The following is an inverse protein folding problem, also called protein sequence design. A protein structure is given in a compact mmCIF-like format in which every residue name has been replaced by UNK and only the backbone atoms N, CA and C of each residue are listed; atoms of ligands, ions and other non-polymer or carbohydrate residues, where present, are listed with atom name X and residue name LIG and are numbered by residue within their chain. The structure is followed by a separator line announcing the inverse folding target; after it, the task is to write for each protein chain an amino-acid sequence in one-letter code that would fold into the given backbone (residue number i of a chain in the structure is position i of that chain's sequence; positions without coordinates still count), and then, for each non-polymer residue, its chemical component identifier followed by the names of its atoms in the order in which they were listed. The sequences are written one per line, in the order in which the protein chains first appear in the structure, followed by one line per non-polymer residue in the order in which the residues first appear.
data_IF_968523431848
#
_entry.id   IF_968523431848
#
_cell.length_a   1.000
_cell.length_b   1.000
_cell.length_c   1.000
_cell.angle_alpha   90.00
_cell.angle_beta   90.00
_cell.angle_gamma   90.00
#
_symmetry.space_group_name_H-M   'P 1'
#
loop_
_entity.id
_entity.type
_entity.pdbx_description
1 polymer ?
#
# COMPACT_ATOMS: atom_id res chain seq x y z
N UNK A 1 -10.30 -8.41 -24.08
CA UNK A 1 -9.49 -7.02 -23.19
C UNK A 1 -8.69 -6.39 -23.57
N UNK A 2 -8.95 -5.09 -23.84
CA UNK A 2 -8.11 -4.07 -24.44
C UNK A 2 -6.36 -4.80 -23.85
N UNK A 3 -5.89 -5.33 -24.84
CA UNK A 3 -3.73 -5.38 -24.36
C UNK A 3 -3.61 -4.36 -25.07
N UNK A 4 -2.25 -4.09 -23.62
CA UNK A 4 -2.02 -2.49 -24.23
C UNK A 4 -0.88 -2.68 -25.23
N UNK A 5 -0.44 -1.52 -26.22
CA UNK A 5 -0.30 -1.92 -27.61
C UNK A 5 1.32 -1.23 -27.16
N UNK A 6 1.81 -1.44 -28.80
CA UNK A 6 3.14 -1.66 -28.53
C UNK A 6 3.92 -0.30 -27.98
N UNK A 7 4.92 -0.96 -27.12
CA UNK A 7 6.17 -0.11 -26.29
C UNK A 7 5.21 0.38 -24.33
N UNK A 8 4.33 0.60 -24.49
CA UNK A 8 3.64 0.94 -23.12
C UNK A 8 3.68 0.09 -22.07
N UNK A 9 4.83 -0.76 -22.23
CA UNK A 9 5.10 -1.77 -21.16
C UNK A 9 6.81 -1.94 -21.48
N UNK A 10 7.27 -1.45 -20.06
CA UNK A 10 8.77 -1.57 -20.05
C UNK A 10 9.21 -2.32 -19.33
N UNK A 11 10.64 -2.90 -18.80
CA UNK A 11 10.60 -3.59 -17.90
C UNK A 11 12.26 -3.47 -17.55
N UNK A 12 12.24 -3.40 -15.95
CA UNK A 12 14.07 -3.74 -15.38
C UNK A 12 13.85 -4.81 -14.53
N UNK A 13 15.42 -5.31 -14.45
CA UNK A 13 15.50 -6.39 -14.05
C UNK A 13 15.87 -5.76 -12.24
N UNK A 14 15.50 -6.17 -10.81
CA UNK A 14 16.71 -6.16 -9.84
C UNK A 14 17.52 -7.54 -9.77
N UNK A 15 18.87 -6.93 -9.79
CA UNK A 15 19.71 -8.85 -9.84
C UNK A 15 19.88 -8.83 -8.67
N UNK A 16 19.63 -7.80 -7.05
CA UNK A 16 19.62 -8.73 -5.75
C UNK A 16 18.24 -8.18 -5.47
N UNK A 17 17.59 -8.89 -3.73
CA UNK A 17 16.53 -8.42 -3.41
C UNK A 17 16.97 -7.92 -2.25
N UNK A 18 17.44 -6.43 -2.76
CA UNK A 18 17.82 -5.81 -1.36
C UNK A 18 16.98 -4.48 -0.93
N UNK A 19 15.35 -5.25 -1.23
CA UNK A 19 14.25 -4.56 -0.44
C UNK A 19 13.49 -3.78 -1.53
N UNK A 20 12.29 -2.86 -1.42
CA UNK A 20 11.57 -2.22 -1.54
C UNK A 20 12.34 -0.94 -2.44
N UNK A 21 13.03 -0.41 -2.09
CA UNK A 21 14.00 0.76 -2.29
C UNK A 21 14.84 0.59 -3.32
N UNK A 22 15.44 -0.30 -3.35
CA UNK A 22 16.42 -0.95 -4.24
C UNK A 22 15.64 -1.48 -5.59
N UNK A 23 14.39 -2.08 -5.60
CA UNK A 23 13.58 -2.42 -6.96
C UNK A 23 13.19 -0.89 -7.60
N UNK A 24 12.64 -0.04 -6.49
CA UNK A 24 12.00 1.50 -7.38
C UNK A 24 13.37 1.89 -7.99
N UNK A 25 14.58 1.92 -7.45
CA UNK A 25 15.70 2.56 -8.18
C UNK A 25 16.11 2.03 -8.99
N UNK A 26 15.62 0.67 -9.50
CA UNK A 26 15.88 -0.13 -10.93
C UNK A 26 15.44 0.32 -11.86
N UNK A 27 13.99 1.16 -11.70
CA UNK A 27 13.52 1.72 -12.27
C UNK A 27 13.89 3.08 -12.64
N UNK A 28 14.35 3.71 -12.12
CA UNK A 28 15.07 5.34 -12.24
C UNK A 28 15.36 5.79 -13.93
N UNK A 29 15.62 5.08 -14.81
CA UNK A 29 15.96 5.19 -15.88
C UNK A 29 14.87 5.20 -17.00
N UNK A 30 13.74 4.53 -16.70
CA UNK A 30 12.56 4.21 -17.14
C UNK A 30 11.35 5.26 -16.74
N UNK A 31 11.72 5.95 -15.58
CA UNK A 31 10.97 6.94 -15.22
C UNK A 31 11.68 8.41 -15.36
N UNK A 32 12.83 8.59 -15.66
CA UNK A 32 13.86 9.99 -15.70
C UNK A 32 13.30 10.68 -14.17
N UNK A 33 13.23 11.76 -14.91
CA UNK A 33 12.99 13.41 -13.66
C UNK A 33 11.71 13.76 -13.97
N UNK A 34 10.86 12.38 -13.65
CA UNK A 34 8.84 12.85 -13.62
C UNK A 34 8.68 12.69 -13.17
N UNK A 35 7.33 13.10 -12.29
CA UNK A 35 6.97 11.81 -10.65
C UNK A 35 6.03 11.11 -11.90
N UNK A 36 5.64 10.21 -10.34
CA UNK A 36 5.97 9.08 -10.73
C UNK A 36 4.42 8.08 -10.31
N UNK A 37 3.99 7.31 -10.16
CA UNK A 37 3.07 6.49 -9.37
C UNK A 37 3.80 5.23 -8.99
N UNK A 38 3.92 4.44 -7.70
CA UNK A 38 3.67 3.65 -7.26
C UNK A 38 3.06 2.97 -6.77
N UNK A 39 3.03 0.95 -7.17
CA UNK A 39 2.09 0.46 -6.95
C UNK A 39 2.49 -0.97 -6.63
N UNK A 40 2.21 -1.58 -5.05
CA UNK A 40 2.54 -2.83 -4.71
C UNK A 40 1.60 -3.87 -5.35
N UNK A 41 1.82 -4.76 -5.86
CA UNK A 41 0.83 -5.76 -6.45
C UNK A 41 0.13 -6.34 -5.94
N UNK A 42 1.17 -6.88 -4.60
CA UNK A 42 0.30 -7.94 -3.17
C UNK A 42 -0.83 -7.10 -2.67
N UNK A 43 -1.03 -5.78 -2.65
CA UNK A 43 -1.88 -4.94 -2.15
C UNK A 43 -3.12 -4.96 -2.92
N UNK A 44 -4.48 -5.40 -2.88
CA UNK A 44 -5.68 -5.86 -4.22
C UNK A 44 -6.22 -4.14 -3.30
N UNK A 45 -6.81 -3.01 -4.02
CA UNK A 45 -7.17 -2.43 -3.84
C UNK A 45 -8.94 -2.00 -3.93
N UNK A 46 -9.98 -2.36 -3.39
CA UNK A 46 -11.49 -2.53 -3.08
C UNK A 46 -12.01 -1.17 -2.78
N UNK A 47 -12.55 -0.59 -3.97
CA UNK A 47 -13.63 0.71 -3.68
C UNK A 47 -14.11 1.29 -4.55
N UNK A 48 -15.43 1.60 -4.42
CA UNK A 48 -16.54 1.87 -5.51
C UNK A 48 -15.64 2.76 -6.57
N UNK A 49 -14.31 4.05 -6.19
CA UNK A 49 -13.61 4.39 -7.33
C UNK A 49 -11.99 4.07 -6.65
N UNK A 50 -11.30 4.19 -7.84
CA UNK A 50 -10.03 3.57 -7.63
C UNK A 50 -8.95 3.73 -6.78
N UNK A 51 -8.38 3.70 -5.98
CA UNK A 51 -7.33 4.49 -5.27
C UNK A 51 -6.32 5.03 -5.47
N UNK A 52 -5.64 4.80 -6.87
CA UNK A 52 -4.71 5.76 -7.97
C UNK A 52 -5.97 7.09 -8.20
N UNK A 53 -6.83 6.97 -8.73
CA UNK A 53 -7.80 7.81 -8.91
C UNK A 53 -8.24 8.81 -8.07
N UNK A 54 -8.08 8.37 -7.01
CA UNK A 54 -8.42 9.56 -5.87
C UNK A 54 -7.27 10.40 -5.40
N UNK A 55 -6.07 9.43 -5.59
CA UNK A 55 -4.36 10.01 -5.10
C UNK A 55 -4.45 11.02 -6.21
N UNK A 56 -4.97 11.02 -7.53
CA UNK A 56 -4.37 11.92 -8.53
C UNK A 56 -5.10 13.25 -8.81
N UNK A 57 -6.69 12.92 -8.20
CA UNK A 57 -7.42 14.03 -7.94
C UNK A 57 -6.18 15.06 -7.04
N UNK A 58 -6.30 14.38 -5.60
CA UNK A 58 -5.33 14.97 -4.63
C UNK A 58 -4.05 15.88 -5.04
N UNK A 59 -3.26 14.68 -6.07
CA UNK A 59 -1.68 15.33 -6.58
C UNK A 59 -2.36 16.80 -7.85
N UNK A 60 -3.03 16.73 -8.03
CA UNK A 60 -3.85 17.73 -9.24
C UNK A 60 -4.06 18.96 -8.45
N UNK A 61 -4.53 19.13 -7.22
CA UNK A 61 -4.23 19.65 -6.31
C UNK A 61 -3.39 21.04 -5.21
N UNK A 62 -2.48 19.58 -5.06
CA UNK A 62 -1.32 19.91 -4.40
C UNK A 62 -0.10 20.25 -4.73
N UNK A 63 0.41 18.95 -6.01
CA UNK A 63 1.53 18.55 -6.43
C UNK A 63 2.28 17.09 -4.94
N UNK A 64 3.69 17.81 -5.09
CA UNK A 64 4.31 17.01 -4.30
C UNK A 64 4.52 15.05 -4.01
N UNK A 65 4.45 15.07 -3.06
CA UNK A 65 4.23 13.53 -2.61
C UNK A 65 3.46 12.70 -1.81
N UNK A 66 2.63 11.94 -2.50
CA UNK A 66 1.50 11.21 -1.84
C UNK A 66 1.67 9.66 -1.51
N UNK A 67 0.70 9.54 -0.40
CA UNK A 67 0.83 8.07 -0.05
C UNK A 67 -0.51 8.00 0.38
N UNK A 68 -1.12 6.25 -0.16
CA UNK A 68 -2.33 6.16 0.15
C UNK A 68 -2.29 5.55 1.89
N UNK A 69 -3.46 5.35 2.41
CA UNK A 69 -3.19 5.25 4.02
C UNK A 69 -4.51 4.61 4.05
N UNK A 70 -4.78 3.40 5.41
CA UNK A 70 -5.77 3.54 5.64
C UNK A 70 -5.80 3.13 7.28
N UNK A 71 -6.34 2.88 8.09
CA UNK A 71 -6.47 2.05 9.72
C UNK A 71 -5.89 1.15 9.37
N UNK A 72 -5.03 0.78 10.67
CA UNK A 72 -4.49 -0.78 11.06
C UNK A 72 -4.90 -0.78 12.59
N UNK A 73 -5.15 -2.35 12.73
CA UNK A 73 -5.13 -2.68 14.16
C UNK A 73 -3.52 -2.16 14.88
N UNK A 74 -3.84 -2.03 16.16
CA UNK A 74 -2.85 -1.28 16.70
C UNK A 74 -1.70 -2.91 16.90
N UNK A 75 -2.06 -4.28 16.79
CA UNK A 75 -1.75 -5.37 17.20
C UNK A 75 -0.59 -6.00 15.66
N UNK A 76 -0.99 -4.82 14.64
CA UNK A 76 -0.84 -5.13 13.13
C UNK A 76 -0.02 -3.98 12.85
N UNK A 77 0.30 -2.77 13.33
CA UNK A 77 0.99 -2.05 12.71
C UNK A 77 2.60 -2.36 12.57
N UNK A 78 3.16 -3.04 13.23
CA UNK A 78 4.54 -3.93 13.41
C UNK A 78 5.17 -4.16 12.44
N UNK A 79 3.73 -4.31 11.02
CA UNK A 79 4.35 -5.03 9.70
C UNK A 79 4.31 -4.63 8.46
N UNK A 80 3.76 -3.07 8.60
CA UNK A 80 3.27 -2.01 7.96
C UNK A 80 4.53 -0.45 8.18
N UNK A 81 5.01 0.36 7.37
CA UNK A 81 5.31 1.78 7.10
C UNK A 81 3.69 2.39 7.95
N UNK A 82 4.45 3.01 9.21
CA UNK A 82 2.96 3.86 9.72
C UNK A 82 3.44 5.26 9.76
N UNK A 83 2.68 6.58 9.14
CA UNK A 83 2.47 7.78 9.35
C UNK A 83 2.33 8.61 10.57
N UNK A 84 2.60 9.60 10.70
CA UNK A 84 2.03 10.71 11.66
C UNK A 84 1.79 11.61 11.21
N UNK A 85 0.07 12.33 11.48
CA UNK A 85 -0.03 13.45 10.74
C UNK A 85 0.25 14.73 11.10
N UNK A 86 0.43 16.05 10.86
CA UNK A 86 0.66 16.77 11.27
C UNK A 86 -0.31 18.13 11.81
N UNK A 87 -0.05 18.28 13.19
CA UNK A 87 -1.20 18.98 13.68
C UNK A 87 -2.51 19.99 13.20
N UNK A 88 -3.39 20.00 13.35
CA UNK A 88 -4.75 20.78 12.48
C UNK A 88 -4.61 20.89 11.52
N UNK A 89 -4.51 19.53 11.33
CA UNK A 89 -5.29 19.04 9.53
C UNK A 89 -6.48 18.92 10.08
N UNK A 90 -7.61 18.88 8.88
CA UNK A 90 -9.18 18.86 8.98
C UNK A 90 -9.49 17.46 8.54
N UNK A 91 -10.67 16.93 8.88
CA UNK A 91 -10.67 15.80 8.46
C UNK A 91 -11.42 14.91 6.96
N UNK A 92 -10.63 15.83 6.06
CA UNK A 92 -11.64 15.20 4.96
C UNK A 92 -9.80 16.19 3.59
N UNK A 93 -9.83 15.19 3.09
CA UNK A 93 -8.83 15.27 1.87
C UNK A 93 -6.87 14.48 1.85
N UNK A 94 -6.34 15.17 1.84
CA UNK A 94 -4.78 14.62 1.81
C UNK A 94 -4.70 15.44 3.23
N UNK A 95 -3.77 14.65 4.02
CA UNK A 95 -3.51 15.34 5.08
C UNK A 95 -1.94 15.33 4.88
N UNK A 96 -1.45 16.69 5.76
CA UNK A 96 0.14 16.90 5.30
C UNK A 96 0.82 15.83 6.83
N UNK A 97 1.84 15.20 6.34
CA UNK A 97 2.85 13.91 7.22
C UNK A 97 3.68 14.47 7.91
N UNK A 98 3.93 14.31 9.01
CA UNK A 98 4.58 15.27 9.83
C UNK A 98 6.29 13.80 10.08
N UNK A 99 5.57 12.82 10.17
CA UNK A 99 7.04 11.49 10.57
C UNK A 99 6.47 10.30 9.80
N UNK A 100 7.42 9.36 9.11
CA UNK A 100 6.88 8.06 9.21
C UNK A 100 8.10 7.28 9.60
N UNK A 101 7.64 5.57 9.51
CA UNK A 101 8.19 4.92 10.48
C UNK A 101 7.93 3.40 9.46
N UNK A 102 9.23 2.77 8.75
CA UNK A 102 9.02 1.41 8.50
C UNK A 102 9.14 0.55 9.54
N UNK A 103 8.18 -0.21 9.63
CA UNK A 103 7.58 -1.65 10.25
C UNK A 103 8.21 -0.99 11.98
N UNK A 104 7.38 -0.36 12.69
CA UNK A 104 7.79 -0.39 14.04
C UNK A 104 7.84 -1.19 14.98
N UNK A 105 8.36 -0.87 16.17
CA UNK A 105 8.20 -1.96 16.83
C UNK A 105 6.82 -1.98 17.75
N UNK A 106 6.31 -3.42 17.94
CA UNK A 106 4.79 -3.31 18.96
C UNK A 106 4.66 -2.37 19.84
N UNK A 107 3.31 -1.39 20.13
CA UNK A 107 3.58 -1.17 20.76
C UNK A 107 4.27 0.64 20.70
N UNK A 108 4.94 1.10 19.25
CA UNK A 108 5.67 2.47 19.37
C UNK A 108 5.44 2.98 18.17
N UNK A 109 4.06 2.38 17.48
CA UNK A 109 3.46 3.17 15.87
C UNK A 109 3.44 4.34 16.50
N UNK A 110 3.34 5.42 15.70
CA UNK A 110 3.00 6.87 15.55
C UNK A 110 1.62 7.03 15.88
N UNK A 111 0.85 6.66 14.63
CA UNK A 111 -0.51 6.50 15.02
C UNK A 111 -1.16 4.79 14.37
N UNK A 112 -2.20 4.85 13.85
CA UNK A 112 -2.88 3.55 13.17
C UNK A 112 -2.91 3.69 11.78
N UNK A 113 -2.17 4.72 11.26
CA UNK A 113 -2.40 5.03 9.47
C UNK A 113 -1.13 4.03 9.34
N UNK A 114 -1.66 3.34 8.35
CA UNK A 114 -0.72 2.43 7.81
C UNK A 114 -0.45 3.21 6.04
N UNK A 115 0.32 2.75 5.30
CA UNK A 115 0.77 3.06 4.43
C UNK A 115 0.50 1.95 3.21
N UNK A 116 -0.49 1.87 2.47
CA UNK A 116 -1.94 0.93 1.86
C UNK A 116 -0.78 0.29 0.68
N UNK A 117 0.27 1.05 0.53
CA UNK A 117 0.95 0.41 -0.40
C UNK A 117 0.68 1.13 -2.03
N UNK A 118 0.48 2.21 -2.30
CA UNK A 118 0.18 3.35 -3.22
C UNK A 118 0.77 4.73 -2.69
N UNK A 119 1.65 4.90 -3.71
CA UNK A 119 2.19 6.35 -4.16
C UNK A 119 2.44 6.83 -5.35
N UNK A 120 2.38 8.34 -4.84
CA UNK A 120 2.74 9.09 -6.15
C UNK A 120 3.91 9.84 -5.33
N UNK A 121 5.07 9.98 -6.18
CA UNK A 121 6.61 10.42 -5.85
C UNK A 121 7.37 11.49 -6.23
N UNK A 122 8.02 12.35 -6.12
CA UNK A 122 8.72 13.05 -7.10
C UNK A 122 10.01 12.36 -7.26
N UNK A 123 10.80 12.60 -8.25
CA UNK A 123 11.60 11.87 -8.82
C UNK A 123 13.05 12.19 -8.36
N UNK A 124 13.33 13.08 -7.16
CA UNK A 124 14.57 13.21 -6.54
C UNK A 124 14.89 12.10 -5.41
N UNK A 125 13.69 11.16 -4.94
CA UNK A 125 13.62 9.81 -4.50
C UNK A 125 14.61 9.65 -4.61
N UNK A 126 14.86 9.20 -6.09
CA UNK A 126 15.90 8.25 -6.84
C UNK A 126 17.54 8.61 -6.29
N UNK A 127 17.67 10.17 -5.94
CA UNK A 127 19.01 10.55 -5.45
C UNK A 127 19.35 9.90 -4.10
N UNK A 128 18.01 10.07 -3.19
CA UNK A 128 18.00 9.79 -1.80
C UNK A 128 18.57 8.26 -1.94
N UNK A 129 17.57 7.63 -3.00
CA UNK A 129 18.31 5.86 -3.23
C UNK A 129 19.36 5.44 -3.52
N UNK A 130 19.58 6.69 -4.38
CA UNK A 130 21.62 5.73 -4.57
C UNK A 130 22.49 6.07 -3.69
N UNK A 131 21.92 6.09 -2.23
CA UNK A 131 22.97 6.04 -1.34
C UNK A 131 22.76 4.22 -1.01
N UNK A 132 21.89 3.94 -0.74
CA UNK A 132 21.82 2.28 -1.13
C UNK A 132 21.84 1.82 0.39
N UNK A 133 21.55 2.76 1.36
CA UNK A 133 22.05 2.49 2.57
C UNK A 133 20.44 1.73 3.01
N UNK A 134 21.14 0.11 3.64
CA UNK A 134 20.02 -0.45 4.25
C UNK A 134 19.42 -0.05 6.20
N UNK A 135 18.01 0.11 6.11
CA UNK A 135 17.61 -0.20 7.31
C UNK A 135 16.90 -1.21 7.84
N UNK A 136 15.73 -0.88 7.88
CA UNK A 136 14.68 -1.93 8.96
C UNK A 136 14.55 -3.53 8.34
N UNK A 137 15.89 -4.57 9.03
CA UNK A 137 15.77 -5.64 8.12
C UNK A 137 16.75 -6.30 7.44
N UNK A 138 17.72 -4.91 7.28
CA UNK A 138 18.88 -5.11 6.49
C UNK A 138 18.63 -4.87 4.99
N UNK A 139 17.75 -4.30 4.96
CA UNK A 139 16.81 -4.10 3.15
C UNK A 139 16.91 -2.27 2.72
N UNK A 140 16.97 -2.04 1.57
CA UNK A 140 16.73 -0.71 1.52
C UNK A 140 15.14 -0.51 1.22
N UNK A 141 14.70 0.60 2.38
CA UNK A 141 13.64 0.48 2.36
C UNK A 141 13.05 1.88 1.70
N UNK A 142 12.05 2.14 0.93
CA UNK A 142 11.24 3.16 0.27
C UNK A 142 10.63 3.65 1.48
N UNK A 143 10.69 3.68 2.79
CA UNK A 143 10.12 4.19 3.94
C UNK A 143 11.06 5.45 4.23
N UNK A 144 12.25 5.04 4.58
CA UNK A 144 13.43 5.98 5.10
C UNK A 144 13.79 6.47 4.15
N UNK A 145 14.03 6.43 2.39
CA UNK A 145 14.13 7.35 1.60
C UNK A 145 12.99 8.43 1.65
N UNK A 146 11.55 7.97 1.68
CA UNK A 146 10.64 9.24 1.76
C UNK A 146 10.64 10.02 3.12
N UNK A 147 11.39 9.34 3.95
CA UNK A 147 11.41 10.08 5.41
C UNK A 147 12.72 11.54 5.36
N UNK A 148 13.41 10.80 4.74
CA UNK A 148 14.70 11.56 4.34
C UNK A 148 14.34 12.86 3.00
N UNK A 149 13.60 12.36 1.89
CA UNK A 149 13.00 13.65 1.21
C UNK A 149 12.31 14.94 1.66
N UNK A 150 11.14 13.82 2.83
CA UNK A 150 10.53 14.96 3.84
C UNK A 150 11.26 16.08 4.23
N UNK A 151 12.47 16.34 4.98
CA UNK A 151 13.22 17.21 4.93
C UNK A 151 13.40 18.74 3.61
N UNK A 152 12.80 18.22 2.49
CA UNK A 152 12.83 18.91 1.40
C UNK A 152 12.07 19.25 1.23
N UNK A 153 11.00 18.53 0.95
CA UNK A 153 9.42 18.52 0.28
C UNK A 153 8.26 17.86 1.14
N UNK A 154 7.17 18.46 1.41
CA UNK A 154 6.25 18.08 1.68
C UNK A 154 5.56 16.31 1.63
N UNK A 155 5.16 16.06 2.28
CA UNK A 155 4.31 14.20 2.11
C UNK A 155 2.70 14.72 2.33
N UNK A 156 2.00 14.28 1.61
CA UNK A 156 0.15 13.91 2.09
C UNK A 156 0.24 12.52 2.20
N UNK A 157 -0.55 12.48 3.19
CA UNK A 157 -1.70 10.90 3.52
C UNK A 157 -2.64 11.14 3.08
N UNK A 158 -3.21 10.59 2.15
CA UNK A 158 -4.26 10.16 1.38
C UNK A 158 -5.34 8.81 1.73
N UNK A 159 -6.41 9.27 2.96
CA UNK A 159 -6.93 8.03 3.20
C UNK A 159 -8.01 7.29 1.92
N UNK A 160 -7.39 6.16 1.69
CA UNK A 160 -8.12 5.32 1.11
C UNK A 160 -9.73 5.43 1.15
N UNK A 161 -10.94 5.86 0.45
CA UNK A 161 -12.43 5.69 0.62
C UNK A 161 -12.77 4.22 -0.18
N UNK A 162 -12.15 2.97 0.26
CA UNK A 162 -12.14 2.13 -0.03
C UNK A 162 -11.65 0.91 1.21
N UNK A 163 -11.54 -0.43 1.14
CA UNK A 163 -10.64 -1.16 1.46
C UNK A 163 -9.14 -2.23 0.78
N UNK A 164 -7.77 -1.94 1.40
CA UNK A 164 -7.14 -2.62 1.08
C UNK A 164 -7.24 -4.44 1.43
N UNK A 165 -6.73 -5.28 0.75
CA UNK A 165 -6.62 -6.76 0.82
C UNK A 165 -4.97 -7.12 0.31
N UNK A 166 -4.40 -7.23 1.93
CA UNK A 166 -2.96 -7.91 1.51
C UNK A 166 -2.80 -8.72 1.43
N UNK A 167 -2.58 -9.53 -0.25
CA UNK A 167 -2.46 -10.58 -0.85
C UNK A 167 -0.80 -11.43 -0.14
N UNK A 168 -0.06 -10.28 0.20
CA UNK A 168 1.57 -10.76 0.24
C UNK A 168 1.29 -12.14 1.65
N UNK A 169 0.34 -11.60 2.37
CA UNK A 169 0.23 -12.87 3.25
C UNK A 169 -1.44 -13.84 3.27
N UNK A 170 -1.29 -14.97 3.45
CA UNK A 170 -1.87 -16.07 3.38
C UNK A 170 -3.22 -15.97 3.48
N UNK A 171 -3.35 -15.04 4.63
CA UNK A 171 -5.05 -15.77 4.82
C UNK A 171 -5.90 -14.21 4.30
N UNK A 172 -5.35 -12.67 3.74
CA UNK A 172 -5.41 -11.77 3.15
C UNK A 172 -5.77 -12.03 1.70
N UNK A 173 -5.03 -12.86 1.09
CA UNK A 173 -5.10 -13.62 0.06
C UNK A 173 -5.99 -14.39 -0.54
N UNK A 174 -6.41 -14.65 0.28
CA UNK A 174 -8.04 -15.96 0.34
C UNK A 174 -9.08 -14.42 0.73
N UNK A 175 -9.02 -13.88 1.76
CA UNK A 175 -9.79 -13.31 2.00
C UNK A 175 -10.54 -12.05 1.24
N UNK A 176 -9.33 -11.93 0.68
CA UNK A 176 -9.60 -10.44 -1.02
C UNK A 176 -10.31 -11.91 -2.24
N UNK A 177 -10.01 -13.07 -2.13
CA UNK A 177 -10.35 -13.79 -3.29
C UNK A 177 -12.04 -13.95 -2.76
N UNK A 178 -12.52 -13.74 -1.93
CA UNK A 178 -13.98 -13.95 -1.28
C UNK A 178 -14.63 -12.85 -1.66
N UNK A 179 -13.88 -11.78 -0.59
CA UNK A 179 -14.06 -10.51 -0.98
C UNK A 179 -14.65 -9.75 -2.48
N UNK A 180 -13.78 -10.36 -3.37
CA UNK A 180 -14.16 -9.72 -5.00
C UNK A 180 -15.29 -10.81 -5.64
N UNK A 181 -15.19 -12.37 -4.98
CA UNK A 181 -16.39 -13.39 -5.32
C UNK A 181 -17.83 -12.40 -5.53
N UNK A 182 -17.95 -11.90 -3.67
CA UNK A 182 -19.36 -11.78 -3.24
C UNK A 182 -19.21 -10.37 -4.31
N UNK A 183 -18.90 -9.54 -4.67
CA UNK A 183 -18.91 -8.21 -5.40
C UNK A 183 -19.30 -8.70 -7.11
N UNK A 184 -19.01 -9.90 -7.28
CA UNK A 184 -19.57 -10.71 -8.55
C UNK A 184 -21.32 -10.99 -8.70
N UNK A 185 -21.76 -10.34 -9.27
CA UNK A 185 -23.43 -10.92 -9.17
C UNK A 185 -23.35 -12.30 -9.64
N UNK A 186 -22.74 -12.67 -10.51
CA UNK A 186 -22.57 -14.31 -11.17
C UNK A 186 -22.13 -15.13 -10.62
N UNK A 187 -21.28 -14.46 -9.34
CA UNK A 187 -20.81 -15.22 -8.17
C UNK A 187 -21.31 -15.78 -6.72
N UNK A 188 -21.79 -14.76 -6.58
CA UNK A 188 -22.35 -14.10 -5.22
C UNK A 188 -23.38 -14.92 -5.01
N UNK A 189 -24.42 -15.32 -5.47
CA UNK A 189 -25.04 -16.48 -4.37
C UNK A 189 -24.41 -17.72 -3.95
N UNK A 190 -23.92 -18.68 -4.86
CA UNK A 190 -23.09 -19.47 -5.17
C UNK A 190 -21.89 -19.10 -3.49
N UNK A 191 -21.43 -18.08 -3.78
CA UNK A 191 -19.93 -18.23 -3.20
C UNK A 191 -20.69 -17.46 -1.57
N UNK A 192 -21.86 -17.38 -1.42
CA UNK A 192 -22.65 -17.18 0.07
C UNK A 192 -23.14 -18.44 0.10
N UNK A 193 -23.69 -19.31 0.08
CA UNK A 193 -24.06 -20.63 0.25
C UNK A 193 -22.95 -21.27 0.35
N UNK A 194 -21.73 -21.66 -0.55
CA UNK A 194 -20.72 -22.31 0.10
C UNK A 194 -19.91 -21.84 1.13
N UNK A 195 -19.97 -20.46 1.31
CA UNK A 195 -19.34 -20.31 2.64
C UNK A 195 -20.47 -20.42 4.01
N UNK A 196 -21.76 -20.34 3.55
CA UNK A 196 -22.26 -20.92 4.62
C UNK A 196 -22.53 -22.04 5.38
N UNK A 197 -22.18 -23.34 4.42
CA UNK A 197 -21.97 -24.75 4.45
C UNK A 197 -21.13 -25.06 5.17
N UNK A 198 -19.57 -24.10 4.82
CA UNK A 198 -18.52 -24.43 5.38
C UNK A 198 -18.27 -23.86 6.46
N UNK A 199 -18.88 -23.03 6.94
CA UNK A 199 -18.58 -22.39 8.64
C UNK A 199 -19.58 -23.18 9.39
N UNK A 200 -20.84 -23.90 8.64
CA UNK A 200 -22.03 -24.60 9.75
C UNK A 200 -21.06 -25.90 9.70
N UNK A 201 -20.10 -26.13 9.00
CA UNK A 201 -19.45 -27.55 9.00
C UNK A 201 -18.80 -27.72 10.09
N UNK A 202 -17.69 -26.70 9.75
CA UNK A 202 -16.80 -25.93 10.97
C UNK A 202 -17.33 -26.00 12.58
N UNK A 203 -18.48 -25.15 12.75
CA UNK A 203 -19.46 -24.99 13.82
C UNK A 203 -19.30 -26.96 14.53
N UNK A 204 -20.16 -27.69 13.30
CA UNK A 204 -20.42 -28.95 14.33
C UNK A 204 -18.79 -29.21 14.43
N UNK A 205 -18.12 -29.31 13.36
CA UNK A 205 -17.07 -30.39 14.28
C UNK A 205 -16.05 -29.49 15.82
N UNK A 206 -16.44 -28.88 16.19
CA UNK A 206 -16.22 -27.81 17.43
C UNK A 206 -16.48 -28.04 18.28
N UNK A 207 -18.35 -28.77 18.54
CA UNK A 207 -19.00 -29.00 19.11
C UNK A 207 -19.08 -29.99 19.35
N UNK A 208 -18.78 -31.35 18.17
CA UNK A 208 -18.06 -32.52 18.48
C UNK A 208 -17.60 -33.62 19.12
N UNK A 209 -16.45 -32.80 19.46
CA UNK A 209 -14.78 -32.73 19.54
C UNK A 209 -14.60 -32.51 21.83
N UNK A 210 -15.91 -32.51 22.15
CA UNK A 210 -15.48 -32.43 23.68
C UNK A 210 -17.01 -34.16 24.26
#
# INVERSE_FOLDING_TARGET
AELPGPGQASFTRQQEPLGLGHAVWCARNLVGNEPFALLLPDVLMRGRRGCMAQMVEQYGARGGNLVAVEKVAPAEAHNYGIVALAPGEGESGAHRISDMVEKPPAGQAPSDLMISGRYILQPEIFDILSSQAAGAGGEIQLTDAMRALMAAQDFHAVPFAGRSYDCGNKIGFLTANIAFALDRADLRSDMLEALTELLAREAAAADGGR
#
